data_IF_535076354885
#
_entry.id   IF_535076354885
#
_cell.length_a   1.000
_cell.length_b   1.000
_cell.length_c   1.000
_cell.angle_alpha   90.00
_cell.angle_beta   90.00
_cell.angle_gamma   90.00
#
_symmetry.space_group_name_H-M   'P 1'
#
loop_
_entity.id
_entity.type
_entity.pdbx_description
1 polymer ?
#
# COMPACT_ATOMS: atom_id res chain seq x y z
N UNK A 1 -9.08 -4.37 -2.19
CA UNK A 1 -10.00 -4.28 -0.76
C UNK A 1 -10.45 -3.11 -0.93
N UNK A 2 -11.06 -2.89 0.54
CA UNK A 2 -12.06 -1.22 0.50
C UNK A 2 -10.40 -0.39 0.47
N UNK A 3 -10.86 0.91 0.61
CA UNK A 3 -9.60 1.76 0.39
C UNK A 3 -9.34 2.06 2.15
N UNK A 4 -9.98 1.52 3.44
CA UNK A 4 -9.64 1.96 4.63
C UNK A 4 -8.46 0.93 4.60
N UNK A 5 -8.55 -0.59 4.52
CA UNK A 5 -7.86 -1.56 4.25
C UNK A 5 -6.42 -0.86 4.03
N UNK A 6 -6.48 -0.30 2.40
CA UNK A 6 -5.75 -0.11 2.14
C UNK A 6 -4.47 0.72 2.26
N UNK A 7 -5.07 1.55 3.04
CA UNK A 7 -4.73 2.48 3.57
C UNK A 7 -3.66 2.63 5.13
N UNK A 8 -4.11 1.40 5.98
CA UNK A 8 -4.33 0.74 6.69
C UNK A 8 -2.20 -0.03 6.56
N UNK A 9 -2.49 -1.01 5.54
CA UNK A 9 -1.65 -1.67 5.37
C UNK A 9 -0.65 -0.93 4.36
N UNK A 10 -0.59 0.36 3.84
CA UNK A 10 0.12 0.65 3.28
C UNK A 10 0.93 1.95 4.57
N UNK A 11 0.26 2.30 5.56
CA UNK A 11 1.01 3.01 6.53
C UNK A 11 1.62 1.96 7.62
N UNK A 12 1.40 0.78 7.42
CA UNK A 12 1.96 -0.29 8.36
C UNK A 12 3.57 -0.35 7.38
N UNK A 13 3.33 -0.84 5.98
CA UNK A 13 4.22 -1.14 5.17
C UNK A 13 5.70 0.49 4.85
N UNK A 14 4.83 1.43 5.35
CA UNK A 14 5.48 2.84 5.44
C UNK A 14 6.36 2.79 6.92
N UNK A 15 5.58 2.42 7.61
CA UNK A 15 6.61 2.29 9.13
C UNK A 15 7.60 1.10 9.24
N UNK A 16 7.30 0.12 8.69
CA UNK A 16 8.26 -0.72 8.34
C UNK A 16 9.56 -0.27 7.47
N UNK A 17 9.47 0.46 6.68
CA UNK A 17 10.43 1.14 5.71
C UNK A 17 11.13 2.04 6.55
N UNK A 18 10.36 3.40 5.83
CA UNK A 18 11.02 4.62 6.84
C UNK A 18 10.48 5.35 8.05
N UNK A 19 10.12 4.82 8.86
CA UNK A 19 9.55 4.94 10.67
C UNK A 19 10.34 5.18 11.10
N UNK A 20 11.98 4.71 11.02
CA UNK A 20 13.00 4.71 11.63
C UNK A 20 13.30 6.92 11.44
N UNK A 21 12.85 7.27 10.15
CA UNK A 21 13.54 8.14 9.30
C UNK A 21 11.98 9.05 9.05
N UNK A 22 11.07 9.08 8.90
CA UNK A 22 10.42 9.86 8.83
C UNK A 22 9.00 10.16 10.03
N UNK A 23 9.29 9.12 11.21
CA UNK A 23 8.46 8.63 12.01
C UNK A 23 7.07 8.54 11.63
N UNK A 24 5.74 9.21 12.10
CA UNK A 24 4.79 9.17 12.13
C UNK A 24 4.14 9.77 10.25
N UNK A 25 5.06 10.42 9.90
CA UNK A 25 5.26 10.44 8.43
C UNK A 25 5.40 9.62 7.22
N UNK A 26 5.85 8.69 7.84
CA UNK A 26 6.00 7.54 6.95
C UNK A 26 4.61 6.61 6.76
N UNK A 27 4.14 7.07 8.24
CA UNK A 27 2.74 6.38 8.06
C UNK A 27 1.46 6.76 7.37
N UNK A 28 1.22 7.95 7.45
CA UNK A 28 0.47 9.17 6.48
C UNK A 28 1.28 9.20 5.09
N UNK A 29 2.23 8.90 4.59
CA UNK A 29 2.56 8.46 3.29
C UNK A 29 2.35 7.27 2.81
N UNK A 30 2.33 6.34 3.85
CA UNK A 30 2.29 5.15 3.46
C UNK A 30 1.02 4.96 3.29
N UNK A 31 -0.25 4.99 4.14
CA UNK A 31 -1.51 5.46 3.31
C UNK A 31 -1.85 5.88 1.99
N UNK A 32 -1.34 7.13 1.77
CA UNK A 32 -1.83 8.14 0.80
C UNK A 32 -0.66 7.71 -0.30
N UNK A 33 0.19 6.32 -0.38
CA UNK A 33 0.37 5.87 -1.38
C UNK A 33 -0.11 4.32 -1.72
N UNK A 34 -0.59 4.13 -0.49
CA UNK A 34 -1.53 2.53 -0.04
C UNK A 34 -2.54 2.80 -1.22
N UNK A 35 -3.47 4.30 -0.61
CA UNK A 35 -4.98 4.60 -1.84
C UNK A 35 -4.83 4.61 -3.00
N UNK A 36 -3.41 5.12 -3.71
CA UNK A 36 -2.94 5.99 -4.79
C UNK A 36 -3.49 4.78 -6.04
N UNK A 37 -3.31 3.43 -6.00
CA UNK A 37 -3.57 3.28 -7.03
C UNK A 37 -5.41 2.63 -7.25
N UNK A 38 -6.37 2.85 -6.54
CA UNK A 38 -7.81 2.96 -6.74
C UNK A 38 -8.21 4.66 -7.29
N UNK A 39 -7.18 5.34 -6.94
CA UNK A 39 -7.78 6.69 -7.79
C UNK A 39 -7.80 6.37 -9.07
N UNK A 40 -7.79 5.19 -9.84
CA UNK A 40 -8.32 5.61 -11.31
C UNK A 40 -9.57 5.40 -11.63
N UNK A 41 -10.76 5.13 -10.06
CA UNK A 41 -12.04 5.70 -9.79
C UNK A 41 -12.51 7.11 -10.37
N UNK A 42 -11.51 7.89 -10.17
CA UNK A 42 -11.72 9.12 -10.48
C UNK A 42 -11.61 9.44 -11.94
N UNK A 43 -11.74 8.36 -12.59
CA UNK A 43 -12.05 8.42 -14.62
C UNK A 43 -13.56 7.25 -14.79
N UNK A 44 -13.76 6.85 -13.64
CA UNK A 44 -15.18 6.36 -13.45
C UNK A 44 -16.26 6.85 -13.74
N UNK A 45 -16.78 8.36 -14.18
CA UNK A 45 -17.31 9.16 -14.84
C UNK A 45 -17.29 9.37 -16.26
N UNK A 46 -16.17 9.52 -16.59
CA UNK A 46 -15.81 9.77 -18.08
C UNK A 46 -15.59 8.25 -18.84
N UNK A 47 -16.21 7.11 -18.11
CA UNK A 47 -16.70 6.05 -18.84
C UNK A 47 -17.66 5.38 -18.89
N UNK A 48 -17.85 4.14 -19.79
CA UNK A 48 -18.92 3.36 -19.66
C UNK A 48 -18.93 2.55 -18.40
N UNK A 49 -20.04 1.46 -17.78
CA UNK A 49 -19.86 0.66 -17.48
C UNK A 49 -19.15 -0.85 -17.14
N UNK A 50 -19.50 -0.97 -18.64
CA UNK A 50 -18.42 -1.94 -19.42
C UNK A 50 -17.01 -1.84 -19.18
N UNK A 51 -16.67 -0.41 -19.84
CA UNK A 51 -14.82 -0.02 -19.62
C UNK A 51 -14.49 0.07 -18.12
N UNK A 52 -15.56 0.89 -17.12
CA UNK A 52 -14.82 1.04 -15.82
C UNK A 52 -14.85 -0.71 -15.48
N UNK A 53 -14.97 -1.39 -15.55
CA UNK A 53 -14.78 -2.78 -15.27
C UNK A 53 -13.29 -3.34 -15.53
N UNK A 54 -13.10 -3.09 -16.92
CA UNK A 54 -11.35 -3.12 -17.48
C UNK A 54 -10.80 -2.15 -16.86
N UNK A 55 -11.24 -1.26 -16.63
CA UNK A 55 -10.35 0.42 -16.37
C UNK A 55 -9.65 -0.25 -14.90
N UNK A 56 -10.62 0.17 -13.75
CA UNK A 56 -10.51 -0.59 -12.41
C UNK A 56 -10.01 -1.48 -12.40
N UNK A 57 -8.54 -1.65 -11.70
CA UNK A 57 -7.80 -2.51 -10.98
C UNK A 57 -6.98 -3.30 -12.66
N UNK A 58 -6.79 -2.55 -13.31
CA UNK A 58 -6.03 -2.65 -14.69
C UNK A 58 -4.93 -1.87 -14.72
N UNK A 59 -4.85 -0.64 -15.30
CA UNK A 59 -3.41 -0.35 -15.67
C UNK A 59 -2.85 0.06 -14.19
N UNK A 60 -3.72 1.13 -13.98
CA UNK A 60 -3.23 1.67 -12.13
C UNK A 60 -2.42 0.43 -11.20
N UNK A 61 -2.93 -1.37 -11.33
CA UNK A 61 -2.36 -2.05 -10.51
C UNK A 61 -1.51 -3.09 -10.95
N UNK A 62 -0.95 -2.36 -12.61
CA UNK A 62 0.25 -3.31 -13.32
C UNK A 62 1.47 -3.26 -12.48
N UNK A 63 2.20 -4.38 -13.12
CA UNK A 63 3.65 -3.91 -12.80
C UNK A 63 4.70 -3.57 -13.37
N UNK A 64 4.54 -3.09 -14.45
CA UNK A 64 4.52 -2.04 -15.35
C UNK A 64 4.29 -0.90 -14.69
N UNK A 65 3.02 -0.22 -14.18
CA UNK A 65 2.47 0.99 -13.66
C UNK A 65 3.52 1.37 -12.42
N UNK A 66 3.63 -0.01 -11.65
CA UNK A 66 3.96 0.35 -10.32
C UNK A 66 5.98 0.62 -10.28
N UNK A 67 6.14 -0.04 -11.22
CA UNK A 67 7.87 -0.17 -11.39
C UNK A 67 8.31 1.47 -11.79
N UNK A 68 7.28 1.80 -12.54
CA UNK A 68 7.51 3.48 -13.37
C UNK A 68 7.33 4.31 -12.95
N UNK A 69 6.30 4.27 -12.09
CA UNK A 69 6.00 5.24 -10.66
C UNK A 69 6.40 5.47 -9.91
N UNK A 70 7.01 4.34 -9.45
CA UNK A 70 7.86 3.97 -8.28
C UNK A 70 9.31 4.47 -8.67
N UNK A 71 9.83 4.32 -10.03
CA UNK A 71 11.26 4.91 -10.63
C UNK A 71 11.13 6.57 -11.13
N UNK A 72 9.77 7.44 -11.12
CA UNK A 72 9.39 8.60 -11.66
C UNK A 72 9.16 9.06 -10.46
N UNK A 73 8.38 8.55 -9.67
CA UNK A 73 7.99 9.30 -8.02
C UNK A 73 9.45 9.61 -6.85
N UNK A 74 10.32 8.85 -7.28
CA UNK A 74 11.50 8.35 -6.36
C UNK A 74 12.62 9.83 -6.08
N UNK A 75 12.96 10.47 -7.09
CA UNK A 75 13.53 11.31 -7.27
C UNK A 75 13.03 12.60 -6.08
N UNK A 76 11.83 13.03 -6.73
CA UNK A 76 10.63 13.67 -6.26
C UNK A 76 10.49 13.96 -4.78
N UNK A 77 10.23 12.65 -3.85
CA UNK A 77 10.09 12.33 -2.62
C UNK A 77 11.21 12.08 -2.01
N UNK A 78 12.80 11.61 -2.60
CA UNK A 78 13.99 11.56 -1.76
C UNK A 78 14.48 13.49 -1.79
N UNK A 79 14.02 14.27 -2.87
CA UNK A 79 14.39 15.54 -2.38
C UNK A 79 13.88 16.27 -1.40
N UNK A 80 11.85 15.93 -1.31
CA UNK A 80 11.57 16.58 -0.31
C UNK A 80 11.71 16.04 1.11
N UNK A 81 12.21 14.85 1.13
CA UNK A 81 13.14 14.17 2.54
C UNK A 81 14.42 14.39 2.34
N UNK A 82 15.10 14.98 2.10
CA UNK A 82 16.52 14.90 1.82
C UNK A 82 17.31 15.15 3.02
N UNK A 83 16.61 15.90 4.13
CA UNK A 83 17.12 16.11 5.50
C UNK A 83 16.70 15.17 6.32
N UNK A 84 16.08 14.27 6.15
CA UNK A 84 16.28 12.97 6.85
C UNK A 84 16.98 11.56 5.95
N UNK A 85 18.09 12.08 5.46
CA UNK A 85 18.50 10.71 4.61
C UNK A 85 18.02 9.77 3.99
N UNK A 86 16.73 10.27 3.27
CA UNK A 86 16.31 9.26 2.23
C UNK A 86 16.71 9.33 1.04
N UNK A 87 16.94 8.51 0.57
CA UNK A 87 17.97 8.13 -0.90
C UNK A 87 16.84 8.07 -1.81
N UNK A 88 17.39 8.15 -3.22
CA UNK A 88 16.12 7.80 -4.40
C UNK A 88 16.46 6.65 -4.20
N UNK A 89 16.83 5.55 -4.02
CA UNK A 89 16.48 4.41 -4.28
C UNK A 89 15.78 3.81 -2.61
N UNK A 90 15.73 4.43 -1.86
CA UNK A 90 15.26 4.38 -0.56
C UNK A 90 13.70 4.36 -0.77
N UNK A 91 13.54 5.55 -1.71
CA UNK A 91 12.45 6.25 -1.94
C UNK A 91 11.62 4.99 -3.31
N UNK A 92 12.37 4.90 -4.07
CA UNK A 92 11.54 3.93 -4.71
C UNK A 92 11.37 2.80 -4.14
N UNK A 93 11.92 2.20 -4.02
CA UNK A 93 11.55 0.70 -2.55
C UNK A 93 10.72 0.99 -1.88
N UNK A 94 10.59 2.37 -1.59
CA UNK A 94 9.30 2.33 -0.72
C UNK A 94 8.03 2.62 -1.20
N UNK A 95 7.72 3.25 -2.21
CA UNK A 95 6.73 3.86 -3.10
C UNK A 95 6.25 2.51 -3.86
N UNK A 96 7.25 2.00 -4.14
CA UNK A 96 7.10 0.05 -5.23
C UNK A 96 6.70 -0.52 -4.18
N UNK A 97 7.18 -0.93 -2.82
CA UNK A 97 6.27 -1.64 -1.84
C UNK A 97 5.36 -1.48 -1.65
N UNK A 98 4.73 -0.07 -0.99
CA UNK A 98 3.70 0.04 -0.69
C UNK A 98 2.38 -0.16 -1.94
N UNK A 99 2.78 0.41 -3.02
CA UNK A 99 1.87 0.36 -4.06
C UNK A 99 2.02 -1.08 -4.47
N UNK A 100 3.07 -2.40 -4.48
CA UNK A 100 3.19 -3.44 -4.59
C UNK A 100 2.02 -4.61 -3.70
N UNK A 101 1.99 -3.94 -2.14
CA UNK A 101 1.24 -4.43 -1.06
C UNK A 101 -0.62 -4.65 -1.42
N UNK A 102 -0.46 -3.16 -2.06
CA UNK A 102 -1.68 -2.86 -2.16
C UNK A 102 -2.78 -3.90 -3.34
N UNK A 103 -1.83 -3.66 -4.44
CA UNK A 103 -1.75 -4.77 -5.65
C UNK A 103 -1.93 -6.49 -5.39
N UNK A 104 -1.16 -6.72 -4.26
CA UNK A 104 -1.10 -7.99 -3.77
C UNK A 104 -2.44 -8.17 -3.07
N UNK A 105 -2.83 -7.65 -1.95
CA UNK A 105 -4.13 -7.75 -1.48
C UNK A 105 -5.08 -7.91 -2.33
N UNK A 106 -5.53 -6.88 -3.43
CA UNK A 106 -6.42 -6.82 -4.80
C UNK A 106 -6.27 -8.21 -5.21
N UNK A 107 -5.72 -8.92 -5.14
CA UNK A 107 -5.34 -10.32 -6.09
C UNK A 107 -6.05 -10.93 -5.08
N UNK A 108 -5.90 -11.11 -3.44
CA UNK A 108 -6.91 -11.83 -2.73
C UNK A 108 -8.12 -11.95 -2.99
N UNK A 109 -9.13 -11.11 -3.38
CA UNK A 109 -10.45 -10.78 -3.74
C UNK A 109 -11.01 -11.10 -5.11
N UNK A 110 -12.15 -11.01 -5.41
CA UNK A 110 -12.89 -11.81 -5.98
C UNK A 110 -12.76 -11.30 -7.60
N UNK A 111 -12.39 -10.19 -7.16
CA UNK A 111 -12.51 -8.64 -8.72
C UNK A 111 -11.26 -9.50 -9.72
N UNK A 112 -10.50 -9.86 -9.41
CA UNK A 112 -9.35 -9.88 -9.89
C UNK A 112 -8.45 -8.44 -10.23
N UNK A 113 -7.30 -8.64 -10.04
CA UNK A 113 -6.38 -7.98 -11.04
C UNK A 113 -5.50 -7.78 -12.09
N UNK A 114 -5.41 -6.97 -12.90
CA UNK A 114 -4.43 -7.27 -14.46
C UNK A 114 -3.37 -6.77 -14.15
N UNK A 115 -2.08 -7.85 -13.21
CA UNK A 115 -1.18 -7.18 -12.95
C UNK A 115 -0.22 -7.01 -13.84
N UNK A 116 -0.69 -8.27 -15.04
CA UNK A 116 0.36 -8.35 -16.31
C UNK A 116 -0.24 -7.34 -17.59
N UNK A 117 -0.86 -6.43 -17.05
CA UNK A 117 -1.44 -5.25 -18.38
C UNK A 117 -0.12 -4.67 -18.35
N UNK A 118 0.21 -4.32 -19.77
CA UNK A 118 -0.71 -4.42 -20.97
C UNK A 118 -0.79 -5.77 -21.60
N UNK A 119 -0.61 -6.74 -21.07
CA UNK A 119 -0.13 -8.32 -22.05
C UNK A 119 -1.72 -8.83 -21.41
N UNK A 120 -2.44 -9.49 -22.45
CA UNK A 120 -4.00 -10.53 -22.48
C UNK A 120 -3.47 -11.32 -22.03
N UNK A 121 -3.26 -11.27 -20.68
CA UNK A 121 -3.43 -12.33 -19.16
C UNK A 121 -3.99 -12.22 -18.35
N UNK A 122 -5.11 -13.59 -18.01
CA UNK A 122 -5.87 -13.40 -17.46
C UNK A 122 -5.54 -12.49 -15.83
N UNK A 123 -7.00 -11.77 -15.09
CA UNK A 123 -6.64 -11.26 -13.76
C UNK A 123 -6.05 -12.23 -13.11
N UNK A 124 -5.47 -12.19 -12.07
CA UNK A 124 -5.38 -12.51 -10.86
C UNK A 124 -6.11 -12.29 -9.73
N UNK A 125 -6.81 -13.55 -9.32
CA UNK A 125 -7.72 -13.53 -8.12
C UNK A 125 -7.77 -15.26 -7.76
N UNK A 126 -7.50 -15.21 -6.02
CA UNK A 126 -7.23 -15.90 -5.01
C UNK A 126 -8.68 -16.18 -4.25
N UNK A 127 -9.80 -15.37 -4.04
CA UNK A 127 -11.09 -15.78 -3.71
C UNK A 127 -10.93 -16.00 -2.22
N UNK A 128 -9.80 -15.89 -1.52
CA UNK A 128 -9.80 -15.75 -0.18
C UNK A 128 -10.06 -14.90 1.03
N UNK A 129 -9.77 -13.72 0.49
CA UNK A 129 -10.64 -12.51 1.46
C UNK A 129 -11.31 -11.60 0.94
N UNK A 130 -12.05 -10.95 1.58
CA UNK A 130 -13.61 -10.21 1.34
C UNK A 130 -13.42 -8.84 1.31
N UNK A 131 -13.63 -8.19 0.37
CA UNK A 131 -13.79 -6.65 -0.16
C UNK A 131 -13.40 -5.77 1.38
N UNK A 132 -14.52 -5.73 2.15
CA UNK A 132 -14.64 -5.42 3.80
C UNK A 132 -14.04 -6.43 4.61
N UNK A 133 -12.77 -6.40 4.90
CA UNK A 133 -12.62 -7.78 6.11
C UNK A 133 -11.88 -6.69 7.41
N UNK A 134 -13.47 -6.90 8.68
CA UNK A 134 -12.36 -6.36 9.33
C UNK A 134 -11.68 -7.39 10.69
N UNK A 135 -11.65 -8.52 10.00
CA UNK A 135 -10.94 -9.61 10.65
C UNK A 135 -9.22 -9.13 10.17
N UNK A 136 -9.08 -9.02 9.37
CA UNK A 136 -7.79 -8.34 8.31
C UNK A 136 -7.27 -6.86 8.66
N UNK A 137 -8.33 -6.31 8.84
CA UNK A 137 -8.56 -4.45 8.95
C UNK A 137 -8.10 -4.23 10.30
N UNK A 138 -9.03 -4.29 11.11
CA UNK A 138 -8.81 -4.15 12.90
C UNK A 138 -7.71 -3.66 13.66
N UNK A 139 -7.34 -5.39 13.95
CA UNK A 139 -5.79 -5.86 14.22
C UNK A 139 -4.48 -4.79 14.11
N UNK A 140 -4.44 -4.70 12.66
CA UNK A 140 -3.41 -3.78 11.99
C UNK A 140 -3.57 -2.64 12.29
N UNK A 141 -5.05 -2.15 12.19
CA UNK A 141 -5.49 -0.46 12.47
C UNK A 141 -5.33 -0.20 13.98
N UNK A 142 -5.92 -1.04 15.12
CA UNK A 142 -5.38 -0.91 16.64
C UNK A 142 -3.80 -0.71 16.76
N UNK A 143 -3.21 -1.44 16.30
CA UNK A 143 -1.49 -1.67 16.39
C UNK A 143 -0.80 -0.16 15.31
N UNK A 144 -1.58 0.17 14.45
CA UNK A 144 -1.04 1.43 13.84
C UNK A 144 -1.36 2.87 15.26
N UNK A 145 -2.55 2.66 15.26
CA UNK A 145 -3.42 4.01 16.37
C UNK A 145 -2.23 3.84 17.58
N UNK A 146 -2.08 2.84 18.04
CA UNK A 146 -0.81 3.01 19.58
C UNK A 146 0.66 3.42 18.64
N UNK A 147 1.02 2.48 17.53
CA UNK A 147 2.29 3.05 17.81
C UNK A 147 2.59 4.47 16.85
N UNK A 148 1.34 5.16 16.59
CA UNK A 148 1.62 6.57 16.26
C UNK A 148 0.99 7.28 17.10
N UNK A 149 1.32 6.56 18.65
CA UNK A 149 1.14 8.13 20.07
C UNK A 149 2.64 7.73 20.58
N UNK A 150 3.27 6.33 19.92
CA UNK A 150 4.81 6.43 19.87
C UNK A 150 6.03 7.26 19.45
N UNK A 151 6.05 8.27 19.64
CA UNK A 151 7.39 9.38 19.26
C UNK A 151 8.84 9.74 19.60
N UNK A 152 8.98 8.97 20.61
CA UNK A 152 10.36 9.30 21.61
C UNK A 152 11.31 7.84 20.52
N UNK A 153 12.65 8.23 20.41
CA UNK A 153 13.66 7.16 20.41
C UNK A 153 13.43 5.85 21.27
N UNK A 154 13.12 6.46 22.24
CA UNK A 154 12.86 5.15 23.35
C UNK A 154 12.55 4.37 23.45
N UNK A 155 10.93 4.65 22.76
CA UNK A 155 9.83 3.76 22.14
C UNK A 155 9.59 3.17 20.46
N UNK A 156 11.44 3.57 19.93
CA UNK A 156 11.43 2.68 18.75
C UNK A 156 10.96 1.61 18.89
N UNK A 157 12.02 0.72 19.75
CA UNK A 157 11.79 -0.78 19.71
C UNK A 157 10.28 -1.12 20.26
N UNK A 158 9.24 -0.73 20.70
CA UNK A 158 8.07 -1.02 20.91
C UNK A 158 6.73 -1.02 19.35
N UNK A 159 7.46 0.34 18.89
CA UNK A 159 7.04 0.98 17.72
C UNK A 159 6.81 -0.51 16.87
N UNK A 160 8.26 -0.46 16.50
CA UNK A 160 8.84 -1.69 15.87
C UNK A 160 7.81 -2.97 15.87
N UNK A 161 7.96 -3.57 16.81
CA UNK A 161 7.49 -4.58 17.57
C UNK A 161 5.63 -4.62 17.24
N UNK A 162 5.16 -3.32 17.87
CA UNK A 162 3.78 -3.70 17.41
C UNK A 162 3.41 -3.77 15.78
N UNK A 163 3.72 -2.84 15.02
CA UNK A 163 3.80 -2.77 13.64
C UNK A 163 4.03 -4.05 12.64
N UNK A 164 5.18 -4.90 13.66
CA UNK A 164 5.51 -6.54 13.07
C UNK A 164 4.84 -7.51 13.27
N UNK A 165 3.86 -7.04 14.51
CA UNK A 165 2.62 -7.94 15.12
C UNK A 165 1.43 -7.47 14.22
N UNK A 166 1.05 -6.35 14.27
CA UNK A 166 -0.13 -6.35 12.84
C UNK A 166 0.39 -6.57 11.83
N UNK A 167 1.46 -6.78 11.16
CA UNK A 167 1.67 -7.21 9.88
C UNK A 167 1.80 -8.91 9.72
N UNK A 168 2.33 -9.45 10.67
CA UNK A 168 2.34 -11.02 11.14
C UNK A 168 0.88 -11.19 11.45
N UNK A 169 -0.20 -10.30 11.68
CA UNK A 169 -1.54 -11.21 11.93
C UNK A 169 -2.10 -11.06 10.32
N UNK A 170 -1.82 -9.93 10.20
CA UNK A 170 -2.62 -9.64 8.84
C UNK A 170 -1.99 -10.66 7.72
N UNK A 171 -0.73 -11.21 7.66
CA UNK A 171 0.01 -11.91 6.78
C UNK A 171 -0.51 -13.30 7.17
N UNK A 172 -0.66 -13.36 8.00
CA UNK A 172 -0.95 -14.95 8.66
C UNK A 172 -2.42 -15.30 8.72
N UNK A 173 -3.53 -13.96 8.33
CA UNK A 173 -4.92 -14.56 8.41
C UNK A 173 -4.94 -14.37 6.91
N UNK A 174 -4.30 -13.75 5.40
CA UNK A 174 -4.24 -14.04 4.36
C UNK A 174 -3.93 -15.35 3.57
N UNK A 175 -2.86 -16.07 4.36
CA UNK A 175 -2.50 -17.17 3.90
C UNK A 175 -3.43 -18.52 4.34
#
# INVERSE_FOLDING_TARGET
MDSITQAVLGAAVGECLLGKRLGNRALVWGAFLGTLPDLDVLLSPLLSTTHDLWWHRGPSHSLLVMITASFLMAPWFAKRWKREKVTKARAGWFIFAVWSTHVLIDCFTVYGTSVFWPFPVRRVAFNNLFIIDLFFTLPMLVALIWLAFLRTNKQLALRRRLNAWGLGLATGYAL
#
